data_IF_990062224378
#
_entry.id   IF_990062224378
#
_cell.length_a   1.000
_cell.length_b   1.000
_cell.length_c   1.000
_cell.angle_alpha   90.00
_cell.angle_beta   90.00
_cell.angle_gamma   90.00
#
_symmetry.space_group_name_H-M   'P 1'
#
loop_
_entity.id
_entity.type
_entity.pdbx_description
1 polymer ?
#
# COMPACT_ATOMS: atom_id res chain seq x y z
N UNK A 1 52.12 -20.42 -21.07
CA UNK A 1 51.58 -20.92 -20.52
C UNK A 1 51.17 -20.91 -19.65
N UNK A 2 50.35 -20.42 -18.16
CA UNK A 2 49.22 -20.59 -18.81
C UNK A 2 48.22 -19.24 -17.89
N UNK A 3 47.01 -18.84 -18.32
CA UNK A 3 46.53 -17.97 -17.36
C UNK A 3 45.93 -18.42 -16.15
N UNK A 4 45.52 -17.38 -15.38
CA UNK A 4 44.57 -17.69 -14.12
C UNK A 4 43.48 -17.34 -14.26
N UNK A 5 42.44 -18.31 -14.76
CA UNK A 5 40.97 -17.58 -14.20
C UNK A 5 40.26 -16.88 -12.54
N UNK A 6 39.62 -16.14 -12.64
CA UNK A 6 39.47 -15.19 -11.48
C UNK A 6 38.40 -15.53 -11.60
N UNK A 7 37.94 -15.91 -10.53
CA UNK A 7 36.32 -16.33 -10.02
C UNK A 7 35.44 -15.59 -9.35
N UNK A 8 34.82 -14.46 -9.95
CA UNK A 8 33.75 -13.84 -9.56
C UNK A 8 32.69 -14.27 -9.02
N UNK A 9 32.70 -13.77 -7.58
CA UNK A 9 31.71 -14.05 -6.46
C UNK A 9 30.14 -13.38 -6.92
N UNK A 10 29.56 -14.57 -7.43
CA UNK A 10 27.50 -14.32 -7.93
C UNK A 10 27.36 -13.52 -6.18
N UNK A 11 26.64 -12.44 -6.38
CA UNK A 11 25.92 -11.96 -5.18
C UNK A 11 24.60 -12.52 -5.61
N UNK A 12 23.65 -13.11 -5.09
CA UNK A 12 22.19 -14.01 -5.21
C UNK A 12 21.46 -12.91 -4.52
N UNK A 13 20.37 -12.35 -5.78
CA UNK A 13 19.37 -11.21 -5.46
C UNK A 13 18.54 -11.81 -4.35
N UNK A 14 18.03 -12.91 -3.94
CA UNK A 14 17.82 -13.73 -3.33
C UNK A 14 17.38 -13.39 -1.66
N UNK A 15 18.83 -13.51 -1.33
CA UNK A 15 19.00 -13.37 0.31
C UNK A 15 19.59 -11.78 0.12
N UNK A 16 19.60 -10.74 -0.63
CA UNK A 16 19.42 -8.92 0.11
C UNK A 16 17.61 -8.67 -0.19
N UNK A 17 16.99 -9.73 -1.08
CA UNK A 17 15.04 -9.64 -0.36
C UNK A 17 14.80 -9.87 0.89
N UNK A 18 15.34 -10.74 1.38
CA UNK A 18 15.17 -12.06 2.30
C UNK A 18 15.73 -10.78 3.81
N UNK A 19 17.09 -10.30 3.34
CA UNK A 19 17.10 -8.92 4.54
C UNK A 19 16.26 -7.92 4.64
N UNK A 20 16.23 -7.32 3.49
CA UNK A 20 15.33 -6.46 3.33
C UNK A 20 13.42 -6.66 3.70
N UNK A 21 13.36 -7.58 3.76
CA UNK A 21 12.17 -8.33 4.59
C UNK A 21 12.14 -8.08 6.15
N UNK A 22 13.27 -9.17 6.26
CA UNK A 22 13.58 -9.23 7.75
C UNK A 22 14.29 -7.69 8.48
N UNK A 23 14.42 -6.72 7.85
CA UNK A 23 14.63 -5.72 8.55
C UNK A 23 13.43 -4.59 8.62
N UNK A 24 12.67 -5.15 7.56
CA UNK A 24 11.25 -3.88 7.42
C UNK A 24 10.41 -4.95 8.80
N UNK A 25 10.62 -5.97 8.87
CA UNK A 25 9.77 -6.31 9.92
C UNK A 25 10.23 -6.51 11.17
N UNK A 26 11.41 -6.12 11.40
CA UNK A 26 12.35 -5.98 12.43
C UNK A 26 12.30 -4.47 13.11
N UNK A 27 12.16 -3.77 12.22
CA UNK A 27 12.58 -2.29 12.51
C UNK A 27 10.92 -1.95 12.49
N UNK A 28 9.96 -2.43 11.84
CA UNK A 28 8.31 -1.76 12.37
C UNK A 28 8.43 -2.21 13.65
N UNK A 29 8.70 -3.51 14.09
CA UNK A 29 8.85 -3.50 15.72
C UNK A 29 9.50 -2.74 16.70
N UNK A 30 10.45 -1.67 16.27
CA UNK A 30 11.14 -1.20 17.02
C UNK A 30 10.47 0.16 16.33
N UNK A 31 9.69 0.75 15.83
CA UNK A 31 9.57 2.07 15.44
C UNK A 31 8.34 2.10 16.00
N UNK A 32 7.19 1.11 16.57
CA UNK A 32 5.96 1.20 16.85
C UNK A 32 6.20 2.03 18.03
N UNK A 33 7.26 1.04 19.23
CA UNK A 33 7.66 1.29 20.31
C UNK A 33 7.99 2.93 20.60
N UNK A 34 8.32 3.75 19.51
CA UNK A 34 8.30 5.34 20.04
C UNK A 34 7.45 6.25 19.68
N UNK A 35 6.37 5.85 18.58
CA UNK A 35 5.42 6.68 17.96
C UNK A 35 4.08 6.58 19.04
N UNK A 36 4.00 6.06 19.83
CA UNK A 36 3.14 5.57 20.94
C UNK A 36 2.98 6.35 22.43
N UNK A 37 3.76 6.44 22.74
CA UNK A 37 4.13 7.03 24.60
C UNK A 37 3.71 8.91 23.91
N UNK A 38 3.53 9.60 22.90
CA UNK A 38 3.01 10.62 22.90
C UNK A 38 1.55 11.23 22.65
N UNK A 39 0.84 10.05 22.92
CA UNK A 39 -0.59 10.53 23.35
C UNK A 39 -1.24 9.66 24.53
N UNK A 40 -0.75 9.71 25.67
CA UNK A 40 -0.92 9.15 26.97
C UNK A 40 -0.88 10.33 28.24
N UNK A 41 -1.17 11.10 28.20
CA UNK A 41 -0.95 12.11 29.37
C UNK A 41 -2.31 12.36 29.76
N UNK A 42 -2.95 11.96 29.29
CA UNK A 42 -4.50 12.78 29.76
C UNK A 42 -5.80 11.33 30.44
N UNK A 43 -5.77 11.13 31.62
CA UNK A 43 -6.98 9.81 31.94
C UNK A 43 -6.42 8.33 32.54
N UNK A 44 -6.23 8.19 33.51
CA UNK A 44 -6.97 8.27 34.88
C UNK A 44 -7.32 7.02 35.39
N UNK A 45 -6.91 6.23 36.50
CA UNK A 45 -7.38 5.00 36.94
C UNK A 45 -9.05 4.60 37.17
N UNK A 46 -8.63 3.63 37.03
CA UNK A 46 -9.25 2.11 37.90
C UNK A 46 -9.08 0.62 37.22
N UNK A 47 -8.98 -0.27 37.98
CA UNK A 47 -8.54 -1.55 38.01
C UNK A 47 -8.39 -2.79 37.31
N UNK A 48 -8.03 -3.23 37.43
CA UNK A 48 -7.69 -5.04 36.63
C UNK A 48 -8.69 -5.85 37.87
N UNK A 49 -9.35 -6.65 36.77
CA UNK A 49 -9.16 -8.13 37.39
C UNK A 49 -8.20 -9.35 36.53
N UNK A 50 -7.42 -10.13 37.30
CA UNK A 50 -6.82 -11.22 36.52
C UNK A 50 -7.55 -13.05 35.65
N UNK A 51 -7.43 -13.16 34.90
CA UNK A 51 -7.73 -14.42 34.61
C UNK A 51 -6.59 -15.04 34.01
N UNK A 52 -6.03 -16.63 33.87
CA UNK A 52 -4.67 -16.58 33.71
C UNK A 52 -4.99 -17.69 32.39
N UNK A 53 -4.31 -17.11 31.47
CA UNK A 53 -3.40 -18.30 30.49
C UNK A 53 -4.47 -19.74 29.80
N UNK A 54 -4.88 -19.48 28.15
CA UNK A 54 -4.75 -20.16 27.30
C UNK A 54 -3.97 -19.43 26.27
N UNK A 55 -2.54 -19.72 25.37
CA UNK A 55 -2.27 -19.07 24.39
C UNK A 55 -2.75 -19.60 23.19
N UNK A 56 -3.08 -18.57 22.58
CA UNK A 56 -4.03 -18.90 20.83
C UNK A 56 -2.74 -18.55 20.43
N UNK A 57 -2.88 -19.48 19.06
CA UNK A 57 -1.58 -19.59 17.82
C UNK A 57 -2.03 -17.74 17.24
N UNK A 58 -0.30 -17.36 16.55
CA UNK A 58 -0.11 -16.28 16.12
C UNK A 58 -0.93 -15.39 14.75
N UNK A 59 -1.80 -16.25 14.67
CA UNK A 59 -3.02 -16.15 13.14
C UNK A 59 -4.13 -16.17 13.37
N UNK A 60 -5.26 -15.22 13.39
CA UNK A 60 -6.23 -14.79 13.36
C UNK A 60 -6.93 -14.68 11.64
N UNK A 61 -8.06 -15.58 11.65
CA UNK A 61 -8.73 -15.51 10.37
C UNK A 61 -9.92 -14.80 10.27
N UNK A 62 -10.43 -14.40 9.58
CA UNK A 62 -11.63 -13.02 9.39
C UNK A 62 -12.44 -13.19 8.07
N UNK A 63 -13.64 -13.90 8.29
CA UNK A 63 -14.56 -14.36 7.35
C UNK A 63 -15.00 -12.73 6.43
N UNK A 64 -15.01 -12.41 4.91
CA UNK A 64 -15.19 -11.63 4.13
C UNK A 64 -16.93 -10.70 4.05
N UNK A 65 -16.81 -9.61 4.46
CA UNK A 65 -18.06 -9.17 4.95
C UNK A 65 -18.97 -9.21 3.99
N UNK A 66 -20.17 -9.34 3.28
CA UNK A 66 -21.58 -8.80 2.45
C UNK A 66 -21.80 -7.06 3.15
N UNK A 67 -21.14 -6.22 2.34
CA UNK A 67 -21.51 -4.65 2.38
C UNK A 67 -23.02 -4.40 3.10
N UNK A 68 -23.16 -3.73 4.21
CA UNK A 68 -24.18 -2.62 4.85
C UNK A 68 -23.71 -1.54 4.80
N UNK A 69 -24.59 -0.59 4.29
CA UNK A 69 -23.50 1.07 3.99
C UNK A 69 -24.39 2.43 5.10
N UNK A 70 -23.11 2.94 5.31
CA UNK A 70 -23.43 4.13 5.72
C UNK A 70 -22.21 5.09 5.12
N UNK A 71 -22.46 5.03 4.16
CA UNK A 71 -21.34 6.02 3.52
C UNK A 71 -21.80 7.50 3.25
N UNK A 72 -20.89 8.42 3.90
CA UNK A 72 -21.00 9.96 3.63
C UNK A 72 -20.42 10.11 2.20
N UNK A 73 -21.72 10.73 1.17
CA UNK A 73 -21.08 11.65 -0.01
C UNK A 73 -19.71 11.56 -0.63
N UNK A 74 -18.79 12.15 0.76
CA UNK A 74 -17.29 11.81 0.39
C UNK A 74 -16.31 10.83 0.31
N UNK A 75 -17.00 9.67 1.05
CA UNK A 75 -16.89 8.21 1.46
C UNK A 75 -17.18 7.63 0.32
N UNK A 76 -18.11 7.92 -0.07
CA UNK A 76 -18.52 6.87 -2.14
C UNK A 76 -17.68 7.20 -2.82
N UNK A 77 -17.38 8.73 -3.20
CA UNK A 77 -16.59 9.32 -3.96
C UNK A 77 -15.18 8.78 -3.78
N UNK A 78 -14.74 9.27 -2.87
CA UNK A 78 -13.10 8.87 -2.37
C UNK A 78 -13.06 6.88 -3.16
N UNK A 79 -13.87 6.30 -2.47
CA UNK A 79 -13.52 4.61 -3.01
C UNK A 79 -14.04 4.38 -4.20
N UNK A 80 -15.38 5.48 -4.87
CA UNK A 80 -15.21 5.17 -6.33
C UNK A 80 -13.57 5.55 -7.08
N UNK A 81 -12.75 6.34 -6.80
CA UNK A 81 -11.70 6.88 -7.25
C UNK A 81 -10.46 6.18 -7.16
N UNK A 82 -10.76 5.46 -6.37
CA UNK A 82 -9.56 3.99 -5.85
C UNK A 82 -10.21 2.71 -6.67
N UNK A 83 -11.13 2.96 -7.28
CA UNK A 83 -11.81 1.65 -8.49
C UNK A 83 -10.58 0.85 -9.71
N UNK A 84 -10.62 0.17 -9.55
CA UNK A 84 -10.02 -0.98 -10.48
C UNK A 84 -8.32 -1.24 -10.22
N UNK A 85 -7.58 -0.51 -8.86
CA UNK A 85 -6.66 -0.84 -7.85
C UNK A 85 -6.31 -2.22 -7.70
N UNK A 86 -5.82 -2.86 -8.29
CA UNK A 86 -5.75 -4.28 -6.77
C UNK A 86 -4.39 -3.97 -5.94
N UNK A 87 -4.77 -4.94 -4.88
CA UNK A 87 -3.59 -4.87 -3.98
C UNK A 87 -3.76 -6.41 -3.80
N UNK A 88 -2.70 -7.07 -3.32
CA UNK A 88 -2.79 -8.40 -2.76
C UNK A 88 -2.57 -8.81 -1.65
N UNK A 89 -3.57 -9.82 -1.29
CA UNK A 89 -3.04 -10.55 0.29
C UNK A 89 -3.35 -11.80 0.32
N UNK A 90 -3.28 -12.68 1.48
CA UNK A 90 -3.27 -14.07 1.59
C UNK A 90 -4.66 -14.13 2.32
N UNK A 91 -5.51 -15.30 2.28
CA UNK A 91 -6.68 -15.61 2.29
C UNK A 91 -6.41 -17.38 2.68
N UNK A 92 -6.73 -17.49 3.74
CA UNK A 92 -7.39 -19.25 3.59
C UNK A 92 -8.48 -20.00 2.71
N UNK A 93 -8.67 -20.79 2.61
CA UNK A 93 -9.49 -21.58 2.17
C UNK A 93 -11.21 -21.24 2.35
N UNK A 94 -10.89 -20.61 3.24
CA UNK A 94 -12.52 -19.94 3.57
C UNK A 94 -13.08 -18.22 3.31
N UNK A 95 -11.68 -18.00 2.09
CA UNK A 95 -12.04 -16.78 1.81
C UNK A 95 -11.55 -15.76 3.20
N UNK A 96 -10.75 -15.48 4.11
CA UNK A 96 -10.60 -15.48 5.32
C UNK A 96 -9.16 -14.68 5.46
N UNK A 97 -8.89 -13.33 5.33
CA UNK A 97 -7.71 -12.38 5.60
C UNK A 97 -7.04 -13.82 6.63
N UNK A 98 -5.21 -13.87 6.39
CA UNK A 98 -4.70 -13.90 7.52
C UNK A 98 -3.86 -13.15 7.97
N UNK A 99 -3.94 -12.83 9.20
CA UNK A 99 -3.87 -12.13 10.23
C UNK A 99 -2.56 -12.22 11.04
N UNK A 100 -1.89 -11.12 11.01
CA UNK A 100 -0.58 -10.98 12.24
C UNK A 100 -0.96 -10.57 13.74
N UNK A 101 -0.97 -11.55 14.70
CA UNK A 101 -1.28 -11.07 15.71
C UNK A 101 -0.29 -9.83 16.20
N UNK A 102 -0.57 -8.56 16.94
CA UNK A 102 0.64 -7.82 17.52
C UNK A 102 1.00 -8.32 18.73
N UNK A 103 2.50 -8.33 18.94
CA UNK A 103 3.23 -8.91 20.26
C UNK A 103 2.34 -8.51 21.88
N UNK A 104 1.84 -7.10 21.69
CA UNK A 104 0.93 -6.58 22.47
C UNK A 104 -0.50 -7.24 22.74
N UNK A 105 -0.96 -7.93 21.70
CA UNK A 105 -2.09 -8.67 21.72
C UNK A 105 -3.29 -7.68 21.26
N UNK A 106 -3.21 -6.60 21.14
CA UNK A 106 -4.16 -5.48 21.38
C UNK A 106 -4.89 -5.23 19.64
N UNK A 107 -3.84 -5.37 19.28
CA UNK A 107 -4.84 -5.85 17.37
C UNK A 107 -3.98 -6.59 17.00
N UNK A 108 -4.90 -6.58 15.64
CA UNK A 108 -3.98 -8.00 14.76
C UNK A 108 -3.80 -7.07 12.83
N UNK A 109 -3.01 -7.68 12.75
CA UNK A 109 -2.46 -6.68 11.03
C UNK A 109 -2.57 -7.57 10.14
N UNK A 110 -3.74 -7.29 9.19
CA UNK A 110 -3.91 -8.08 7.39
C UNK A 110 -2.81 -7.30 6.99
N UNK A 111 -1.89 -7.69 6.05
CA UNK A 111 -1.47 -7.10 4.96
C UNK A 111 -2.37 -6.96 3.72
N UNK A 112 -1.57 -6.05 3.36
CA UNK A 112 -2.18 -5.93 1.96
C UNK A 112 -0.87 -5.20 1.03
N UNK A 113 -0.48 -6.59 -0.39
CA UNK A 113 0.87 -6.00 -0.77
C UNK A 113 0.63 -5.07 -2.03
N UNK A 114 1.26 -3.78 -2.70
CA UNK A 114 1.06 -3.76 -3.72
C UNK A 114 1.51 -4.84 -5.24
N UNK A 115 2.42 -5.73 -4.62
CA UNK A 115 3.20 -7.00 -5.42
C UNK A 115 2.92 -8.05 -5.18
N UNK A 116 2.02 -8.69 -6.10
CA UNK A 116 1.82 -10.61 -6.05
C UNK A 116 2.80 -10.92 -5.80
N UNK A 117 4.11 -11.19 -6.00
CA UNK A 117 5.35 -11.73 -5.39
C UNK A 117 5.43 -11.33 -4.23
N UNK A 118 5.09 -10.46 -3.74
CA UNK A 118 5.57 -10.34 -1.75
C UNK A 118 4.63 -10.83 -0.92
N UNK A 119 2.99 -10.58 -1.81
CA UNK A 119 2.02 -11.45 -1.05
C UNK A 119 2.49 -13.33 -1.52
N UNK A 120 3.32 -13.98 -2.78
CA UNK A 120 3.44 -14.80 -2.40
C UNK A 120 4.54 -15.14 -1.31
N UNK A 121 5.60 -14.21 -1.07
CA UNK A 121 6.44 -14.30 -0.30
C UNK A 121 5.95 -14.75 1.24
N UNK A 122 4.88 -13.75 1.69
CA UNK A 122 4.62 -13.74 2.46
C UNK A 122 3.30 -15.23 2.86
N UNK A 123 2.70 -15.40 2.05
CA UNK A 123 1.83 -16.78 1.65
C UNK A 123 3.19 -18.03 2.02
N UNK A 124 4.52 -18.11 1.31
CA UNK A 124 5.77 -19.05 2.28
C UNK A 124 5.96 -19.13 3.03
N UNK A 125 6.22 -17.87 4.07
CA UNK A 125 6.23 -17.67 5.07
C UNK A 125 5.34 -18.22 6.37
N UNK A 126 3.95 -18.40 5.59
CA UNK A 126 2.50 -18.62 6.74
C UNK A 126 2.58 -20.03 5.94
N UNK A 127 3.13 -20.77 4.98
CA UNK A 127 3.09 -22.40 4.90
C UNK A 127 4.27 -23.11 5.82
N UNK A 128 5.46 -22.16 5.93
CA UNK A 128 6.40 -22.73 6.74
C UNK A 128 6.49 -22.77 8.29
N UNK A 129 5.71 -21.82 8.55
CA UNK A 129 5.39 -21.89 10.18
C UNK A 129 3.94 -22.80 10.69
N UNK A 130 3.32 -22.96 9.54
CA UNK A 130 1.86 -23.97 10.16
C UNK A 130 1.63 -24.95 9.47
N UNK A 131 2.23 -26.18 9.60
CA UNK A 131 2.30 -27.31 9.02
C UNK A 131 0.67 -27.92 9.08
N UNK A 132 -0.12 -27.38 10.24
CA UNK A 132 -1.63 -27.32 9.61
C UNK A 132 -2.50 -26.44 9.61
N UNK A 133 -2.32 -25.62 8.48
CA UNK A 133 -3.54 -24.96 8.04
C UNK A 133 -4.72 -25.80 7.41
N UNK A 134 -5.62 -26.24 8.19
CA UNK A 134 -6.30 -26.95 7.74
C UNK A 134 -7.35 -25.89 6.50
N UNK A 135 -6.57 -25.94 5.34
CA UNK A 135 -7.25 -25.59 3.70
C UNK A 135 -5.66 -24.87 3.32
N UNK A 136 -5.84 -24.54 1.95
CA UNK A 136 -5.13 -24.36 1.30
C UNK A 136 -4.81 -22.85 0.88
N UNK A 137 -3.94 -22.31 1.82
CA UNK A 137 -3.90 -20.29 1.73
C UNK A 137 -3.19 -20.23 0.31
N UNK A 138 -4.09 -19.73 0.11
CA UNK A 138 -3.35 -18.55 -1.64
C UNK A 138 -3.67 -16.67 -1.59
N UNK A 139 -3.42 -16.55 -2.41
CA UNK A 139 -3.22 -15.14 -2.60
C UNK A 139 -4.43 -15.01 -3.47
N UNK A 140 -5.02 -13.75 -3.15
CA UNK A 140 -6.69 -13.32 -3.54
C UNK A 140 -5.58 -11.78 -3.66
N UNK A 141 -6.76 -11.03 -4.96
CA UNK A 141 -6.63 -9.80 -5.74
C UNK A 141 -7.73 -9.10 -4.70
N UNK A 142 -7.11 -8.36 -3.99
CA UNK A 142 -8.61 -7.28 -3.54
C UNK A 142 -8.48 -5.50 -3.92
N UNK A 143 -9.72 -5.05 -4.51
CA UNK A 143 -9.26 -3.30 -4.57
C UNK A 143 -9.20 -2.49 -3.87
N UNK A 144 -8.46 -1.55 -4.14
CA UNK A 144 -8.35 -0.56 -3.04
C UNK A 144 -9.69 0.14 -2.45
N UNK A 145 -11.15 -0.08 -3.60
CA UNK A 145 -11.63 0.85 -2.74
C UNK A 145 -12.79 -0.55 -2.06
N UNK A 146 -12.32 -1.28 -2.40
CA UNK A 146 -12.82 -2.34 -1.26
C UNK A 146 -12.18 -2.65 -0.02
N UNK A 147 -10.93 -2.16 0.24
CA UNK A 147 -10.11 -1.46 1.16
C UNK A 147 -10.50 -0.87 1.89
N UNK A 148 -10.41 0.14 1.38
CA UNK A 148 -11.18 1.50 1.96
C UNK A 148 -12.12 1.80 2.52
N UNK A 149 -13.13 0.84 2.25
CA UNK A 149 -14.60 0.01 3.07
C UNK A 149 -14.55 -0.83 3.57
N UNK A 150 -12.92 -1.12 4.21
CA UNK A 150 -13.08 -2.41 5.12
C UNK A 150 -13.07 -1.69 6.94
N UNK A 151 -13.89 -1.80 7.61
CA UNK A 151 -14.32 -1.20 8.66
C UNK A 151 -14.27 -2.36 9.48
N UNK A 152 -13.16 -2.95 10.27
CA UNK A 152 -13.13 -3.82 11.00
C UNK A 152 -12.29 -3.45 12.21
N UNK A 153 -13.16 -3.72 13.40
CA UNK A 153 -12.67 -3.78 15.05
C UNK A 153 -11.74 -4.89 14.92
N UNK A 154 -10.77 -4.41 16.01
CA UNK A 154 -9.41 -4.91 16.37
C UNK A 154 -8.53 -5.49 15.45
N UNK A 155 -8.63 -4.86 14.39
CA UNK A 155 -7.83 -5.06 12.82
C UNK A 155 -6.94 -4.09 12.09
N UNK A 156 -5.70 -3.80 11.73
CA UNK A 156 -5.13 -2.61 11.57
C UNK A 156 -4.33 -3.12 10.15
N UNK A 157 -5.09 -2.62 8.91
CA UNK A 157 -4.75 -3.19 7.79
C UNK A 157 -3.46 -2.43 7.39
N UNK A 158 -2.37 -2.77 7.11
CA UNK A 158 -1.15 -2.13 6.59
C UNK A 158 -0.38 -2.24 4.92
N UNK A 159 -0.64 -1.49 4.03
CA UNK A 159 0.13 -1.74 3.28
C UNK A 159 1.45 -1.98 3.16
N UNK A 160 1.93 -2.61 2.00
CA UNK A 160 3.16 -3.30 1.73
C UNK A 160 3.43 -2.44 0.45
N UNK A 161 4.36 -1.27 0.07
CA UNK A 161 4.77 -0.77 -0.76
C UNK A 161 5.50 -1.12 -2.36
N UNK A 162 5.22 -1.35 -2.78
CA UNK A 162 6.52 -1.65 -3.76
C UNK A 162 7.82 -1.10 -3.41
N UNK A 163 8.81 -1.67 -3.16
CA UNK A 163 9.97 -1.16 -3.04
C UNK A 163 10.35 -0.21 -4.12
N UNK A 164 10.59 -0.48 -5.23
CA UNK A 164 11.11 0.05 -6.40
C UNK A 164 10.28 1.33 -6.51
N UNK A 165 9.07 1.67 -6.21
CA UNK A 165 8.58 2.87 -6.08
C UNK A 165 8.64 3.56 -4.55
N UNK A 166 8.88 3.30 -3.68
CA UNK A 166 9.96 4.05 -2.29
C UNK A 166 10.71 4.66 -2.78
N UNK A 167 11.91 3.47 -3.51
CA UNK A 167 13.25 4.20 -4.23
C UNK A 167 13.31 5.21 -4.89
N UNK A 168 12.09 5.71 -6.51
CA UNK A 168 11.46 6.38 -7.19
C UNK A 168 11.40 7.71 -5.93
N UNK A 169 10.63 7.57 -5.29
CA UNK A 169 9.63 8.56 -4.73
C UNK A 169 11.15 9.07 -3.55
N UNK A 170 12.09 8.42 -3.31
CA UNK A 170 12.99 9.04 -2.34
C UNK A 170 14.20 9.82 -3.03
N UNK A 171 14.34 9.54 -4.61
CA UNK A 171 15.32 10.11 -5.58
C UNK A 171 14.17 10.83 -6.46
N UNK A 172 13.06 11.50 -6.10
CA UNK A 172 12.20 12.76 -6.32
C UNK A 172 12.11 13.55 -5.20
N UNK A 173 12.14 12.71 -3.93
CA UNK A 173 12.37 14.07 -2.88
C UNK A 173 14.11 14.10 -1.94
N UNK A 174 14.22 15.31 -3.16
CA UNK A 174 15.70 15.54 -2.43
C UNK A 174 16.47 15.10 -1.11
N UNK A 175 17.21 14.73 -0.72
CA UNK A 175 17.74 14.57 0.47
C UNK A 175 17.20 14.46 1.51
N UNK A 176 15.63 14.14 2.13
CA UNK A 176 15.59 13.60 2.62
C UNK A 176 15.87 12.56 3.73
N UNK A 177 16.66 12.60 4.70
CA UNK A 177 17.53 11.55 5.19
C UNK A 177 16.62 10.93 5.97
N UNK A 178 15.26 10.69 6.19
CA UNK A 178 14.37 9.35 6.47
C UNK A 178 13.88 8.91 5.67
N UNK A 179 13.41 7.92 5.51
CA UNK A 179 12.64 6.87 5.12
C UNK A 179 11.86 7.15 4.54
N UNK A 180 10.49 6.82 3.27
CA UNK A 180 9.16 7.22 2.76
C UNK A 180 8.29 6.53 3.81
N UNK A 181 7.52 7.22 4.17
CA UNK A 181 6.21 6.86 5.01
C UNK A 181 4.77 6.18 4.25
N UNK A 182 3.90 5.20 4.53
CA UNK A 182 3.15 5.03 3.40
C UNK A 182 3.46 4.95 2.00
N UNK A 183 2.62 4.72 0.69
CA UNK A 183 2.56 4.32 -0.29
C UNK A 183 2.68 5.36 -1.41
N UNK A 184 3.97 5.49 -2.09
CA UNK A 184 4.15 6.46 -2.89
C UNK A 184 3.11 6.62 -3.98
N UNK A 185 3.20 7.79 -4.33
CA UNK A 185 1.91 8.38 -5.43
C UNK A 185 2.38 9.46 -6.04
N UNK A 186 2.64 9.33 -7.79
CA UNK A 186 2.87 10.10 -8.76
C UNK A 186 2.25 11.03 -9.17
N UNK A 187 2.16 12.71 -9.17
CA UNK A 187 1.59 13.18 -9.98
C UNK A 187 2.51 14.76 -10.99
N UNK A 188 1.41 15.05 -11.71
CA UNK A 188 2.08 16.28 -12.48
C UNK A 188 1.10 17.35 -12.89
N UNK A 189 1.04 18.51 -12.48
CA UNK A 189 0.16 19.48 -13.18
C UNK A 189 0.35 19.50 -14.76
N UNK A 190 1.09 19.05 -15.17
CA UNK A 190 1.02 18.61 -16.98
C UNK A 190 0.09 17.85 -17.51
N UNK A 191 -0.19 16.99 -16.46
CA UNK A 191 -1.10 15.95 -17.10
C UNK A 191 -2.65 15.74 -16.45
N UNK A 192 -3.06 17.29 -16.45
CA UNK A 192 -4.82 17.48 -16.86
C UNK A 192 -5.57 17.15 -17.90
N UNK A 193 -6.69 16.02 -17.47
CA UNK A 193 -7.06 16.09 -18.76
C UNK A 193 -8.57 16.23 -18.51
N UNK A 194 -9.49 16.55 -19.63
CA UNK A 194 -10.56 17.20 -20.14
C UNK A 194 -11.32 16.33 -20.87
N UNK A 195 -12.33 15.40 -20.32
CA UNK A 195 -13.45 14.28 -21.16
C UNK A 195 -14.64 14.64 -20.78
N UNK A 196 -16.06 14.68 -21.60
CA UNK A 196 -17.25 14.98 -21.51
C UNK A 196 -17.32 16.02 -20.16
N UNK A 197 -16.51 16.95 -20.63
CA UNK A 197 -16.85 18.42 -19.81
C UNK A 197 -16.68 18.14 -18.29
N UNK A 198 -15.59 16.63 -18.08
CA UNK A 198 -15.24 16.60 -16.45
C UNK A 198 -13.47 16.70 -16.54
N UNK A 199 -13.39 17.30 -15.78
CA UNK A 199 -12.04 17.27 -15.71
C UNK A 199 -11.21 16.00 -14.77
N UNK A 200 -10.30 15.18 -15.06
CA UNK A 200 -9.63 14.51 -14.92
C UNK A 200 -8.24 14.88 -14.10
N UNK A 201 -7.77 14.72 -13.20
CA UNK A 201 -6.48 15.01 -12.39
C UNK A 201 -5.74 13.20 -11.57
N UNK A 202 -5.16 12.72 -12.77
CA UNK A 202 -4.52 11.07 -12.89
C UNK A 202 -3.28 11.01 -11.47
N UNK A 203 -3.20 10.45 -10.91
CA UNK A 203 -2.34 9.96 -9.45
C UNK A 203 -2.12 8.30 -9.87
N UNK A 204 -1.05 8.49 -10.48
CA UNK A 204 0.25 7.43 -10.58
C UNK A 204 0.77 6.32 -9.06
N UNK A 205 0.38 4.71 -9.20
CA UNK A 205 1.13 4.47 -8.25
C UNK A 205 2.91 3.95 -8.90
N UNK A 206 2.87 4.20 -10.39
CA UNK A 206 4.44 3.60 -10.56
C UNK A 206 4.83 5.06 -11.65
N UNK A 207 6.36 5.28 -10.95
CA UNK A 207 7.27 6.67 -11.73
C UNK A 207 6.82 6.34 -13.14
N UNK A 208 7.50 4.92 -13.22
CA UNK A 208 7.36 5.14 -15.20
C UNK A 208 6.27 5.13 -15.87
N UNK A 209 4.99 4.30 -15.00
CA UNK A 209 3.58 4.94 -16.12
C UNK A 209 3.58 6.56 -16.33
N UNK A 210 4.04 7.20 -14.77
CA UNK A 210 3.82 8.70 -15.15
C UNK A 210 4.45 9.27 -16.01
N UNK A 211 5.78 8.91 -15.84
CA UNK A 211 6.94 9.49 -17.24
C UNK A 211 6.34 9.08 -18.70
N UNK A 212 6.24 7.74 -18.93
CA UNK A 212 5.73 7.40 -20.25
C UNK A 212 4.63 8.27 -20.76
N UNK A 213 3.92 8.69 -19.33
CA UNK A 213 2.36 9.88 -20.00
C UNK A 213 3.05 11.34 -20.19
N UNK A 214 4.04 11.52 -19.82
CA UNK A 214 4.88 13.20 -19.58
C UNK A 214 5.70 12.86 -21.23
N UNK A 215 5.98 11.80 -21.34
CA UNK A 215 7.44 12.01 -22.53
C UNK A 215 6.06 12.04 -24.24
N UNK A 216 4.81 12.03 -23.55
CA UNK A 216 3.97 12.48 -25.08
C UNK A 216 3.43 13.40 -24.69
N UNK A 217 3.73 14.81 -23.79
CA UNK A 217 3.61 15.59 -23.53
C UNK A 217 4.40 17.07 -24.08
N UNK A 218 4.33 17.44 -25.25
CA UNK A 218 5.31 18.21 -25.74
C UNK A 218 5.69 19.71 -25.16
N UNK A 219 5.24 19.79 -24.10
CA UNK A 219 5.86 20.66 -22.93
C UNK A 219 6.46 20.31 -21.56
N UNK A 220 6.37 19.00 -21.63
CA UNK A 220 7.76 18.56 -20.61
C UNK A 220 8.99 17.70 -21.56
N UNK A 221 8.78 18.19 -22.17
CA UNK A 221 10.62 17.46 -23.45
C UNK A 221 11.14 19.20 -23.86
N UNK A 222 10.48 20.50 -23.25
CA UNK A 222 11.44 21.55 -23.52
C UNK A 222 12.27 22.13 -22.11
N UNK A 223 13.36 21.35 -22.32
CA UNK A 223 14.11 22.00 -21.36
C UNK A 223 14.72 21.28 -20.26
N UNK A 224 13.77 20.78 -19.07
CA UNK A 224 14.06 19.91 -17.93
C UNK A 224 13.82 18.53 -18.16
N UNK A 225 14.43 17.64 -17.27
CA UNK A 225 14.08 16.62 -17.25
C UNK A 225 12.73 15.94 -16.99
N UNK A 226 12.34 15.27 -17.65
CA UNK A 226 10.52 14.83 -17.44
C UNK A 226 10.17 14.66 -15.78
N UNK A 227 11.56 14.21 -14.83
CA UNK A 227 11.26 14.09 -13.15
C UNK A 227 11.08 15.25 -12.82
N UNK A 228 11.45 16.18 -13.36
CA UNK A 228 11.43 17.77 -12.50
C UNK A 228 9.79 17.88 -12.31
N UNK A 229 9.20 17.65 -13.08
CA UNK A 229 7.47 17.90 -13.35
C UNK A 229 6.61 16.91 -12.62
N UNK A 230 7.21 15.88 -12.10
CA UNK A 230 6.63 14.60 -11.02
C UNK A 230 6.76 15.29 -9.53
N UNK A 231 6.00 15.55 -8.75
CA UNK A 231 5.31 15.66 -7.46
C UNK A 231 5.26 14.01 -6.62
N UNK A 232 5.85 14.28 -5.61
CA UNK A 232 5.76 12.86 -4.85
C UNK A 232 4.64 13.04 -3.70
N UNK A 233 3.54 12.19 -3.57
CA UNK A 233 2.95 12.20 -2.28
C UNK A 233 2.80 10.24 -1.42
N UNK A 234 1.95 10.76 -0.64
CA UNK A 234 1.54 9.27 0.00
C UNK A 234 0.25 9.17 -0.19
N UNK A 235 -0.52 7.80 -0.20
CA UNK A 235 -1.92 7.79 -0.58
C UNK A 235 -2.44 8.00 0.77
N UNK A 236 -2.10 7.96 2.03
CA UNK A 236 -2.60 8.04 2.81
C UNK A 236 -3.17 9.33 2.94
N UNK A 237 -2.12 10.23 2.72
CA UNK A 237 -2.20 11.93 2.94
C UNK A 237 -3.10 12.83 2.15
N UNK A 238 -3.65 11.55 0.58
CA UNK A 238 -4.15 12.10 -0.50
C UNK A 238 -5.30 11.95 0.04
N UNK A 239 -5.43 10.35 0.72
CA UNK A 239 -6.96 10.18 0.57
C UNK A 239 -7.76 10.82 1.47
N UNK A 240 -6.76 11.05 3.10
CA UNK A 240 -7.24 12.03 4.00
C UNK A 240 -7.29 13.39 3.39
N UNK A 241 -6.85 14.01 2.62
CA UNK A 241 -7.33 15.64 1.68
C UNK A 241 -8.28 15.41 1.23
N UNK A 242 -8.65 14.21 0.40
CA UNK A 242 -9.88 13.88 -0.47
C UNK A 242 -10.82 13.79 0.77
N UNK A 243 -10.72 13.13 1.61
CA UNK A 243 -12.38 13.08 2.74
C UNK A 243 -12.53 14.29 3.09
N UNK A 244 -11.04 15.42 3.65
CA UNK A 244 -11.22 16.70 4.02
C UNK A 244 -11.80 17.69 3.72
N UNK A 245 -11.80 17.93 2.20
CA UNK A 245 -11.64 18.97 1.02
C UNK A 245 -13.25 19.22 1.08
N UNK A 246 -13.06 20.55 0.61
CA UNK A 246 -14.59 20.93 0.58
C UNK A 246 -14.87 20.91 -1.01
N UNK A 247 -16.17 20.60 -1.18
CA UNK A 247 -17.00 20.62 -2.91
C UNK A 247 -16.04 21.52 -3.64
N UNK A 248 -15.71 21.41 -4.93
CA UNK A 248 -14.92 22.48 -6.07
C UNK A 248 -13.60 22.43 -5.59
N UNK A 249 -13.08 22.14 -4.80
CA UNK A 249 -11.57 22.17 -4.81
C UNK A 249 -10.49 21.67 -5.46
N UNK A 250 -10.83 20.62 -6.76
CA UNK A 250 -9.81 20.16 -7.58
C UNK A 250 -9.84 18.50 -6.31
N UNK A 251 -10.42 17.97 -5.80
CA UNK A 251 -10.30 17.11 -5.23
C UNK A 251 -10.59 15.94 -6.05
N UNK A 252 -11.97 16.58 -6.12
CA UNK A 252 -12.79 15.72 -6.80
C UNK A 252 -12.61 15.21 -7.87
N UNK A 253 -11.71 15.72 -8.67
CA UNK A 253 -11.04 15.03 -9.95
C UNK A 253 -9.98 14.34 -10.05
N UNK A 254 -9.46 13.99 -9.29
CA UNK A 254 -8.07 12.93 -8.76
C UNK A 254 -8.98 11.30 -9.11
N UNK A 255 -8.33 10.47 -10.02
CA UNK A 255 -8.52 9.14 -10.64
C UNK A 255 -7.35 8.62 -10.34
N UNK A 256 -7.00 7.68 -9.51
CA UNK A 256 -6.08 6.51 -9.55
C UNK A 256 -5.86 5.41 -10.42
N UNK A 257 -4.40 5.73 -11.22
CA UNK A 257 -4.09 4.97 -12.17
C UNK A 257 -3.36 3.38 -11.92
N UNK A 258 -3.96 2.65 -12.12
CA UNK A 258 -3.87 1.23 -11.67
C UNK A 258 -2.05 1.13 -12.65
N UNK A 259 -1.90 0.17 -11.71
CA UNK A 259 0.11 0.32 -12.45
C UNK A 259 -0.01 -0.38 -13.44
N UNK A 260 0.96 -0.08 -14.50
CA UNK A 260 0.81 -0.52 -16.05
C UNK A 260 -0.40 -0.20 -17.29
N UNK A 261 -1.42 0.46 -16.56
CA UNK A 261 -2.44 1.36 -17.02
C UNK A 261 -1.98 2.28 -17.89
N UNK A 262 -2.36 2.58 -18.90
CA UNK A 262 -2.82 3.99 -19.37
C UNK A 262 -3.86 5.11 -18.68
N UNK A 263 -4.35 6.46 -18.37
CA UNK A 263 -4.88 7.23 -17.88
C UNK A 263 -6.13 6.90 -18.84
N UNK A 264 -5.50 7.11 -20.34
CA UNK A 264 -7.06 7.31 -20.97
C UNK A 264 -8.31 5.65 -20.95
N UNK A 265 -6.80 4.29 -20.88
CA UNK A 265 -7.93 2.91 -20.61
C UNK A 265 -8.35 3.17 -19.47
N UNK A 266 -7.74 3.63 -18.34
CA UNK A 266 -8.66 3.60 -16.91
C UNK A 266 -10.18 4.56 -16.84
N UNK A 267 -9.90 5.84 -17.51
CA UNK A 267 -10.84 6.62 -18.05
C UNK A 267 -11.59 6.10 -19.05
N UNK A 268 -11.87 5.55 -19.43
CA UNK A 268 -13.43 4.50 -20.33
C UNK A 268 -13.45 3.61 -19.53
N UNK A 269 -12.85 3.15 -18.79
CA UNK A 269 -13.56 1.63 -17.84
C UNK A 269 -14.25 2.13 -16.97
N UNK A 270 -13.97 3.15 -15.94
CA UNK A 270 -14.56 3.71 -14.88
C UNK A 270 -15.75 5.38 -15.70
N UNK A 271 -15.60 5.33 -16.77
CA UNK A 271 -16.91 6.08 -17.56
C UNK A 271 -17.77 5.61 -18.40
N UNK A 272 -17.85 3.93 -18.62
CA UNK A 272 -18.60 3.19 -19.41
C UNK A 272 -19.59 3.15 -17.86
#
# INVERSE_FOLDING_TARGET
MSPSLNMESSTNPLLSFSTFVHQHFVRLGAELSSRFEETKRLAGNWPRPSISLAFPPPFASLAQPKNAIAATLSSDHVAKSLSGTSVYTVSNSNNEFVLISDPDGAKSIGLLCFRQEDAEAFLAQVRSRKRELRGQPRVVPITLDQVYMLKVEGIAFRFLPDPVQIKNALELRAASKSGFDGVPVFQSDLLVVKKKNKRYCPVYFSKEDIEKELSKVSRASRGAGISQHIMVGSLEDVLKKMEMSERNSGWEDLIFIPPGKSYSQHVEEISA
#
